data_IF_427398370481
#
_entry.id   IF_427398370481
#
_cell.length_a   1.000
_cell.length_b   1.000
_cell.length_c   1.000
_cell.angle_alpha   90.00
_cell.angle_beta   90.00
_cell.angle_gamma   90.00
#
_symmetry.space_group_name_H-M   'P 1'
#
loop_
_entity.id
_entity.type
_entity.pdbx_description
1 polymer ?
#
# COMPACT_ATOMS: atom_id res chain seq x y z
N UNK A 1 -15.17 -16.15 1.26
CA UNK A 1 -14.49 -16.36 0.20
C UNK A 1 -12.92 -16.95 0.25
N UNK A 2 -12.59 -18.55 -0.16
CA UNK A 2 -11.63 -19.73 0.52
C UNK A 2 -10.99 -19.28 -1.41
N UNK A 3 -9.63 -18.83 -1.27
CA UNK A 3 -8.98 -18.78 -2.18
C UNK A 3 -7.63 -18.26 -2.09
N UNK A 4 -6.36 -18.24 -3.17
CA UNK A 4 -5.55 -17.12 -3.25
C UNK A 4 -5.11 -15.85 -3.41
N UNK A 5 -6.83 -15.49 -3.57
CA UNK A 5 -6.68 -13.80 -3.57
C UNK A 5 -7.66 -13.45 -2.22
N UNK A 6 -7.93 -14.45 -1.03
CA UNK A 6 -8.55 -13.80 0.30
C UNK A 6 -7.07 -14.19 1.07
N UNK A 7 -6.36 -14.95 1.00
CA UNK A 7 -4.94 -14.68 1.57
C UNK A 7 -3.44 -13.89 1.12
N UNK A 8 -3.72 -13.27 -0.61
CA UNK A 8 -3.49 -12.05 -0.57
C UNK A 8 -4.26 -10.70 0.16
N UNK A 9 -5.27 -10.97 0.25
CA UNK A 9 -6.27 -9.23 0.89
C UNK A 9 -5.77 -9.28 2.05
N UNK A 10 -5.58 -10.66 2.96
CA UNK A 10 -5.08 -10.69 4.51
C UNK A 10 -3.87 -9.91 4.89
N UNK A 11 -3.02 -9.95 4.01
CA UNK A 11 -1.72 -8.71 3.99
C UNK A 11 -2.23 -7.43 4.98
N UNK A 12 -3.23 -7.23 4.51
CA UNK A 12 -3.59 -5.54 4.56
C UNK A 12 -4.34 -5.61 5.79
N UNK A 13 -4.27 -4.80 6.99
CA UNK A 13 -4.75 -4.82 8.31
C UNK A 13 -6.45 -3.90 7.51
N UNK A 14 -7.35 -4.28 8.52
CA UNK A 14 -8.70 -3.77 7.90
C UNK A 14 -8.71 -2.03 8.02
N UNK A 15 -7.92 -1.41 8.93
CA UNK A 15 -7.55 0.13 8.81
C UNK A 15 -6.77 0.33 8.13
N UNK A 16 -6.41 -0.07 7.21
CA UNK A 16 -5.79 0.33 5.63
C UNK A 16 -6.46 1.14 4.58
N UNK A 17 -7.74 0.14 4.61
CA UNK A 17 -8.54 0.79 3.85
C UNK A 17 -9.46 1.75 4.18
N UNK A 18 -9.49 2.37 5.45
CA UNK A 18 -10.22 3.32 5.92
C UNK A 18 -11.80 2.74 6.64
N UNK A 19 -12.48 3.67 6.47
CA UNK A 19 -14.10 3.39 7.56
C UNK A 19 -15.07 2.72 5.89
N UNK A 20 -14.77 1.42 5.55
CA UNK A 20 -15.53 0.93 5.01
C UNK A 20 -16.65 -0.26 5.99
N UNK A 21 -17.62 -0.68 5.56
CA UNK A 21 -18.62 -1.41 5.61
C UNK A 21 -17.81 -3.16 5.55
N UNK A 22 -17.41 -3.54 4.48
CA UNK A 22 -16.33 -4.22 3.96
C UNK A 22 -15.13 -3.78 3.23
N UNK A 23 -13.73 -4.36 3.64
CA UNK A 23 -12.42 -4.18 2.74
C UNK A 23 -12.76 -4.37 1.36
N UNK A 24 -12.59 -3.03 0.47
CA UNK A 24 -12.59 -3.51 -1.06
C UNK A 24 -12.17 -4.33 -1.55
N UNK A 25 -11.97 -5.28 -2.63
CA UNK A 25 -11.31 -6.00 -3.15
C UNK A 25 -9.97 -5.48 -3.83
N UNK A 26 -8.87 -5.14 -3.37
CA UNK A 26 -8.11 -4.36 -4.51
C UNK A 26 -7.60 -4.46 -5.69
N UNK A 27 -6.87 -4.08 -6.47
CA UNK A 27 -6.77 -3.77 -7.92
C UNK A 27 -4.99 -4.48 -8.10
N UNK A 28 -4.58 -5.37 -8.77
CA UNK A 28 -3.64 -5.40 -9.18
C UNK A 28 -3.13 -4.47 -10.09
N UNK A 29 -1.39 -4.31 -9.97
CA UNK A 29 -1.09 -3.63 -11.27
C UNK A 29 -1.53 -3.36 -12.62
N UNK A 30 -1.80 -4.56 -13.18
CA UNK A 30 -2.30 -4.77 -14.30
C UNK A 30 -3.58 -4.64 -15.15
N UNK A 31 -4.45 -4.78 -14.10
CA UNK A 31 -6.21 -4.09 -13.68
C UNK A 31 -5.95 -2.77 -13.91
N UNK A 32 -5.25 -2.09 -12.94
CA UNK A 32 -4.78 -1.06 -12.57
C UNK A 32 -4.40 -0.33 -13.85
N UNK A 33 -3.44 -0.39 -14.95
CA UNK A 33 -2.94 -0.31 -16.39
C UNK A 33 -4.34 -0.53 -17.44
N UNK A 34 -4.74 -1.19 -17.29
CA UNK A 34 -6.20 -1.38 -18.01
C UNK A 34 -7.15 -0.25 -18.04
N UNK A 35 -6.82 0.51 -16.55
CA UNK A 35 -8.04 1.96 -16.69
C UNK A 35 -7.23 2.96 -17.10
N UNK A 36 -8.16 4.29 -17.58
CA UNK A 36 -7.19 5.62 -18.12
C UNK A 36 -6.63 6.44 -16.98
N UNK A 37 -6.20 5.86 -15.91
CA UNK A 37 -5.27 6.40 -14.98
C UNK A 37 -4.18 6.52 -15.41
N UNK A 38 -4.03 4.69 -15.16
CA UNK A 38 -2.47 4.54 -15.09
C UNK A 38 -2.00 3.83 -16.73
N UNK A 39 -1.23 4.19 -16.89
CA UNK A 39 -0.44 3.66 -18.42
C UNK A 39 0.80 2.90 -17.96
N UNK A 40 0.85 2.00 -18.79
CA UNK A 40 2.30 0.84 -18.62
C UNK A 40 3.58 1.93 -18.28
N UNK A 41 3.35 3.00 -18.88
CA UNK A 41 4.82 3.21 -18.50
C UNK A 41 5.10 4.38 -17.15
N UNK A 42 4.24 5.04 -16.56
CA UNK A 42 4.31 5.32 -15.62
C UNK A 42 4.05 4.03 -14.53
N UNK A 43 3.26 2.83 -14.72
CA UNK A 43 3.56 2.09 -13.77
C UNK A 43 4.99 1.30 -13.64
N UNK A 44 5.71 1.09 -14.62
CA UNK A 44 7.33 0.64 -15.13
C UNK A 44 7.61 1.49 -14.18
N UNK A 45 7.60 2.81 -14.33
CA UNK A 45 8.36 3.91 -13.38
C UNK A 45 8.34 3.55 -11.52
N UNK A 46 6.82 3.15 -11.68
CA UNK A 46 6.57 3.55 -10.23
C UNK A 46 7.61 2.02 -9.98
N UNK A 47 7.21 0.89 -10.70
CA UNK A 47 7.83 -0.31 -10.19
C UNK A 47 9.13 0.03 -10.07
N UNK A 48 9.88 0.43 -10.87
CA UNK A 48 11.56 0.87 -11.01
C UNK A 48 11.63 1.30 -9.43
N UNK A 49 11.03 2.36 -8.99
CA UNK A 49 11.59 2.97 -7.66
C UNK A 49 10.93 1.91 -6.23
N UNK A 50 9.67 1.33 -6.64
CA UNK A 50 9.77 0.86 -4.92
C UNK A 50 9.92 -1.08 -5.03
N UNK A 51 10.65 -1.38 -6.27
CA UNK A 51 11.55 -2.18 -6.34
C UNK A 51 12.71 -2.33 -5.65
N UNK A 52 13.24 -0.91 -5.73
CA UNK A 52 14.48 -0.51 -4.45
C UNK A 52 14.27 0.18 -3.46
N UNK A 53 12.92 -0.48 -2.81
CA UNK A 53 12.22 -0.20 -1.97
C UNK A 53 12.66 1.32 -1.20
N UNK A 54 12.54 2.42 -2.44
CA UNK A 54 12.56 3.85 -2.68
C UNK A 54 10.62 4.54 -2.45
N UNK A 55 10.86 5.42 -0.94
CA UNK A 55 9.51 5.71 -1.21
C UNK A 55 8.87 6.81 -2.36
N UNK A 56 7.37 6.53 -2.79
CA UNK A 56 6.67 7.07 -3.08
C UNK A 56 4.83 7.38 -2.35
N UNK A 57 4.58 9.35 -2.63
CA UNK A 57 3.59 9.58 -2.12
C UNK A 57 2.47 9.55 -3.40
N UNK A 58 0.93 9.08 -2.79
CA UNK A 58 0.01 9.31 -3.96
C UNK A 58 -0.60 10.56 -3.42
N UNK A 59 -0.64 11.63 -3.83
CA UNK A 59 -1.37 12.83 -3.38
C UNK A 59 -2.50 13.24 -4.40
N UNK A 60 -4.00 13.54 -3.89
CA UNK A 60 -4.88 13.83 -4.85
C UNK A 60 -5.48 14.93 -3.69
N UNK A 61 -6.06 15.78 -4.16
CA UNK A 61 -7.76 16.84 -3.53
C UNK A 61 -8.68 15.62 -3.20
N UNK A 62 -9.39 15.03 -4.13
CA UNK A 62 -10.22 14.63 -4.39
C UNK A 62 -10.24 13.28 -2.96
N UNK A 63 -11.18 13.44 -2.05
CA UNK A 63 -11.93 11.88 -1.35
C UNK A 63 -12.11 10.58 -2.04
N UNK A 64 -11.82 9.48 -1.71
CA UNK A 64 -11.87 8.40 -2.91
C UNK A 64 -11.21 8.32 -4.08
N UNK A 65 -10.13 8.91 -4.91
CA UNK A 65 -9.61 9.28 -5.59
C UNK A 65 -8.95 7.75 -6.43
N UNK A 66 -8.92 7.08 -5.59
CA UNK A 66 -8.44 5.56 -5.62
C UNK A 66 -6.96 5.82 -5.20
N UNK A 67 -6.55 6.82 -4.44
CA UNK A 67 -5.07 6.64 -3.83
C UNK A 67 -4.34 5.58 -3.11
N UNK A 68 -5.52 4.95 -1.98
CA UNK A 68 -4.96 3.68 -1.86
C UNK A 68 -5.28 2.80 -2.44
N UNK A 69 -6.22 2.47 -3.46
CA UNK A 69 -6.39 1.35 -4.43
C UNK A 69 -4.74 1.16 -5.04
N UNK A 70 -4.25 2.13 -5.83
CA UNK A 70 -3.05 2.39 -6.72
C UNK A 70 -1.88 1.70 -5.57
N UNK A 71 -1.89 2.84 -4.44
CA UNK A 71 -0.62 2.47 -3.18
C UNK A 71 -0.48 0.89 -2.85
N UNK A 72 -1.89 0.14 -2.57
CA UNK A 72 -1.85 -1.29 -2.26
C UNK A 72 -1.43 -2.20 -3.20
N UNK A 73 -1.94 -1.73 -4.79
CA UNK A 73 -1.36 -2.75 -5.93
C UNK A 73 0.50 -2.54 -6.01
N UNK A 74 1.05 -1.04 -5.99
CA UNK A 74 2.41 -1.07 -5.70
C UNK A 74 3.06 -2.28 -5.29
N UNK A 75 2.54 -2.70 -3.24
CA UNK A 75 3.13 -3.28 -3.07
C UNK A 75 3.56 -4.67 -3.60
N UNK A 76 2.98 -5.18 -4.15
CA UNK A 76 3.27 -6.39 -5.16
C UNK A 76 4.89 -6.02 -5.71
N UNK A 77 5.09 -5.14 -6.34
CA UNK A 77 6.64 -4.84 -6.33
C UNK A 77 7.48 -4.37 -5.11
N UNK A 78 7.26 -4.46 -4.34
CA UNK A 78 8.64 -4.65 -3.18
C UNK A 78 8.90 -6.39 -3.35
N UNK A 79 10.58 -6.25 -3.07
CA UNK A 79 11.19 -7.20 -2.94
C UNK A 79 10.73 -8.23 -2.08
N UNK A 80 10.95 -9.37 -2.52
CA UNK A 80 10.71 -10.52 -1.44
C UNK A 80 10.82 -10.67 -0.03
N UNK A 81 12.05 -10.07 0.31
CA UNK A 81 12.68 -9.99 1.63
C UNK A 81 12.31 -8.59 2.40
N UNK A 82 11.39 -8.12 2.09
CA UNK A 82 10.40 -6.88 2.20
C UNK A 82 9.76 -7.53 3.24
N UNK A 83 9.86 -6.72 4.41
CA UNK A 83 8.60 -6.45 6.00
C UNK A 83 7.93 -5.23 5.39
N UNK A 84 7.01 -4.75 5.23
CA UNK A 84 5.80 -4.17 5.18
C UNK A 84 5.43 -3.66 6.39
N UNK A 85 5.44 -2.26 6.94
CA UNK A 85 5.44 -1.68 8.36
C UNK A 85 3.96 -1.32 8.15
N UNK A 86 3.05 -1.46 8.46
CA UNK A 86 1.58 -0.95 8.47
C UNK A 86 1.79 0.00 9.92
N UNK A 87 1.96 1.70 9.64
CA UNK A 87 1.51 2.51 10.59
C UNK A 87 0.25 2.53 10.96
N UNK A 88 0.16 2.85 12.59
CA UNK A 88 -1.17 3.08 13.43
C UNK A 88 -0.76 4.54 13.67
N UNK A 89 -0.61 5.87 13.13
CA UNK A 89 -0.39 7.22 13.90
C UNK A 89 -0.17 7.45 14.92
N UNK A 90 -0.68 8.38 15.58
CA UNK A 90 -0.34 8.42 17.06
C UNK A 90 -0.24 7.06 17.75
N UNK A 91 -1.20 6.23 17.50
CA UNK A 91 -1.39 4.76 18.40
C UNK A 91 0.01 3.88 17.87
N UNK A 92 0.72 4.10 17.24
CA UNK A 92 2.09 3.34 16.62
C UNK A 92 2.74 3.25 18.20
N UNK A 93 3.61 2.09 18.68
CA UNK A 93 3.78 1.73 19.74
C UNK A 93 5.75 1.27 19.14
N UNK A 94 6.35 1.30 18.00
CA UNK A 94 7.50 0.82 17.70
C UNK A 94 8.23 -0.12 17.91
N UNK A 95 8.02 -1.22 18.70
CA UNK A 95 8.70 -1.84 19.73
C UNK A 95 8.83 -2.63 18.64
N UNK A 96 8.49 -3.08 17.80
CA UNK A 96 8.93 -3.72 15.96
C UNK A 96 10.33 -2.74 15.62
N UNK A 97 10.54 -2.16 16.27
CA UNK A 97 12.25 -1.24 15.40
C UNK A 97 13.35 -2.56 15.70
N UNK A 98 13.03 -3.50 16.84
CA UNK A 98 14.30 -4.56 17.03
C UNK A 98 14.16 -5.78 16.02
N UNK A 99 12.35 -6.16 15.58
CA UNK A 99 12.42 -6.64 15.00
C UNK A 99 12.66 -6.74 13.24
N UNK A 100 13.18 -6.05 12.93
CA UNK A 100 13.13 -5.86 11.51
C UNK A 100 14.81 -5.08 10.94
N UNK A 101 15.20 -6.29 10.46
CA UNK A 101 16.57 -6.19 9.87
C UNK A 101 16.63 -4.88 9.21
N UNK A 102 17.79 -4.30 9.46
CA UNK A 102 17.64 -2.57 8.65
C UNK A 102 18.31 -2.98 7.32
N UNK A 103 17.21 -2.23 6.61
CA UNK A 103 17.44 -1.82 4.69
C UNK A 103 16.34 -3.12 4.33
N UNK A 104 15.32 -3.69 5.35
CA UNK A 104 14.45 -4.44 4.90
C UNK A 104 12.89 -3.98 4.80
N UNK A 105 12.79 -3.14 5.79
CA UNK A 105 11.80 -2.96 5.91
C UNK A 105 10.70 -1.56 5.24
N UNK A 106 9.88 -1.59 5.37
CA UNK A 106 9.22 -0.31 4.27
C UNK A 106 7.80 -0.20 4.74
N UNK A 107 8.03 1.35 4.88
CA UNK A 107 7.17 1.79 5.96
C UNK A 107 5.41 1.54 5.07
N UNK A 108 4.14 1.11 5.43
CA UNK A 108 2.94 1.78 4.66
C UNK A 108 1.90 2.62 5.24
N UNK A 109 1.74 3.87 5.06
CA UNK A 109 1.05 4.56 5.08
C UNK A 109 -0.20 4.54 3.76
N UNK A 110 -1.41 4.34 4.78
CA UNK A 110 -2.41 4.58 3.87
C UNK A 110 -3.12 5.96 3.59
N UNK A 111 -2.52 7.15 4.61
CA UNK A 111 -3.22 8.62 4.45
C UNK A 111 -2.24 9.28 5.54
N UNK A 112 -1.91 10.93 4.97
CA UNK A 112 -1.46 11.19 5.62
C UNK A 112 -2.46 12.91 5.66
N UNK A 113 -3.09 13.16 6.94
CA UNK A 113 -3.90 14.28 7.05
C UNK A 113 -3.57 14.98 8.23
N UNK A 114 -3.75 16.25 8.61
CA UNK A 114 -4.09 17.44 9.71
C UNK A 114 -5.19 17.29 10.52
N UNK A 115 -5.99 16.59 10.15
CA UNK A 115 -7.10 16.15 10.97
C UNK A 115 -7.66 14.60 11.58
N UNK A 116 -6.31 14.02 11.21
CA UNK A 116 -6.68 12.56 12.21
C UNK A 116 -5.43 12.59 13.35
N UNK A 117 -6.51 12.42 14.58
CA UNK A 117 -4.63 12.06 15.23
C UNK A 117 -3.80 10.51 14.98
#
# INVERSE_FOLDING_TARGET
MSGPLAAWLSRFPDGWWGYHWAPPTPMSAVELIGTPTFDARLMATLWAVVSRRRSVMLSSEAPQAGKTTALSALVDFLPDDTTGIFVRGWWEEYDWLDEIEPGTGYLLINEMSDHLP
#
